data_IF_072333210557
#
_entry.id   IF_072333210557
#
_cell.length_a   1.000
_cell.length_b   1.000
_cell.length_c   1.000
_cell.angle_alpha   90.00
_cell.angle_beta   90.00
_cell.angle_gamma   90.00
#
_symmetry.space_group_name_H-M   'P 1'
#
loop_
_entity.id
_entity.type
_entity.pdbx_description
1 polymer ?
#
# COMPACT_ATOMS: atom_id res chain seq x y z
N UNK A 1 -26.09 6.27 -4.28
CA UNK A 1 -25.63 5.30 -3.38
C UNK A 1 -23.82 5.71 -3.67
N UNK A 2 -23.37 6.02 -2.33
CA UNK A 2 -21.74 6.18 -2.41
C UNK A 2 -21.18 4.77 -2.34
N UNK A 3 -20.42 4.52 -3.83
CA UNK A 3 -19.74 3.02 -4.17
C UNK A 3 -18.49 3.03 -2.56
N UNK A 4 -18.39 2.25 -1.97
CA UNK A 4 -17.38 2.20 -0.97
C UNK A 4 -16.27 1.32 -1.18
N UNK A 5 -15.22 1.96 -2.18
CA UNK A 5 -13.81 1.50 -2.09
C UNK A 5 -13.87 0.14 -1.18
N UNK A 6 -13.14 -0.78 -1.93
CA UNK A 6 -12.84 -2.00 -0.78
C UNK A 6 -11.30 -1.92 -1.39
N UNK A 7 -10.64 -1.09 -0.68
CA UNK A 7 -9.37 -0.74 -0.40
C UNK A 7 -8.67 0.11 -0.25
N UNK A 8 -7.51 0.56 -0.51
CA UNK A 8 -6.50 1.61 -0.39
C UNK A 8 -5.71 1.55 -1.80
N UNK A 9 -5.64 3.19 -1.73
CA UNK A 9 -5.08 3.55 -3.33
C UNK A 9 -3.56 3.48 -2.94
N UNK A 10 -2.36 2.14 -3.53
CA UNK A 10 -0.92 2.31 -3.87
C UNK A 10 -0.30 2.93 -5.04
N UNK A 11 0.54 3.63 -4.56
CA UNK A 11 1.08 4.86 -5.52
C UNK A 11 2.58 4.00 -5.53
N UNK A 12 3.20 3.20 -6.55
CA UNK A 12 4.54 2.88 -6.18
C UNK A 12 5.33 4.27 -7.16
N UNK A 13 6.64 3.79 -6.64
CA UNK A 13 7.21 4.83 -6.89
C UNK A 13 8.98 3.90 -6.94
N UNK A 14 9.66 4.46 -7.95
CA UNK A 14 11.37 4.11 -7.98
C UNK A 14 11.94 5.21 -7.32
N UNK A 15 13.31 4.73 -6.04
CA UNK A 15 13.57 5.82 -4.86
C UNK A 15 12.91 5.37 -3.42
N UNK A 16 13.36 5.52 -2.29
CA UNK A 16 13.17 5.33 -1.30
C UNK A 16 12.18 5.79 -0.24
N UNK A 17 12.45 7.17 -1.35
CA UNK A 17 11.73 8.54 -1.19
C UNK A 17 10.73 8.88 -1.99
N UNK A 18 9.51 8.14 -2.40
CA UNK A 18 8.71 9.06 -3.37
C UNK A 18 9.16 9.17 -4.75
N UNK A 19 10.58 8.99 -5.03
CA UNK A 19 11.08 10.36 -6.42
C UNK A 19 10.29 10.09 -7.33
N UNK A 20 10.32 8.87 -7.98
CA UNK A 20 9.91 8.52 -9.60
C UNK A 20 8.53 8.27 -9.16
N UNK A 21 7.58 8.64 -9.60
CA UNK A 21 6.04 8.11 -9.54
C UNK A 21 6.12 6.66 -10.90
N UNK A 22 5.91 5.14 -10.82
CA UNK A 22 5.49 4.69 -11.50
C UNK A 22 4.58 4.03 -12.38
N UNK A 23 3.36 3.24 -11.13
CA UNK A 23 2.39 3.40 -11.33
C UNK A 23 1.72 3.58 -10.23
N UNK A 24 -0.25 3.35 -10.25
CA UNK A 24 -1.24 3.25 -9.06
C UNK A 24 -1.81 1.77 -9.43
N UNK A 25 -2.03 0.94 -7.90
CA UNK A 25 -2.86 0.28 -7.77
C UNK A 25 -3.98 0.48 -6.43
N UNK A 26 -5.61 -0.43 -6.87
CA UNK A 26 -5.98 -0.18 -5.59
C UNK A 26 -5.57 -1.98 -5.28
N UNK A 27 -5.49 -1.72 -3.60
CA UNK A 27 -5.38 -2.70 -3.00
C UNK A 27 -6.19 -3.06 -1.49
N UNK A 28 -6.82 -4.16 -2.22
CA UNK A 28 -7.93 -4.15 -0.80
C UNK A 28 -7.15 -4.82 0.26
N UNK A 29 -6.33 -5.16 0.77
CA UNK A 29 -5.54 -5.19 1.47
C UNK A 29 -3.98 -5.10 1.56
N UNK A 30 -3.49 -4.77 2.49
CA UNK A 30 -2.25 -4.39 2.89
C UNK A 30 -1.20 -5.79 3.60
N UNK A 31 -1.04 -6.85 3.09
CA UNK A 31 -0.34 -7.79 3.33
C UNK A 31 0.22 -8.08 2.53
N UNK A 32 1.70 -7.69 2.14
CA UNK A 32 2.38 -8.32 1.17
C UNK A 32 4.00 -8.91 1.58
N UNK A 33 4.49 -9.67 0.94
CA UNK A 33 5.83 -10.28 1.32
C UNK A 33 6.09 -10.80 -0.45
N UNK A 34 7.15 -9.67 -0.55
CA UNK A 34 8.13 -9.31 -2.09
C UNK A 34 9.40 -10.47 -1.82
N UNK A 35 9.86 -11.21 -0.61
CA UNK A 35 11.09 -11.93 -0.32
C UNK A 35 12.05 -11.15 -1.41
N UNK A 36 13.10 -11.39 -2.40
CA UNK A 36 13.50 -10.78 -3.37
C UNK A 36 13.02 -10.74 -4.96
N UNK A 37 12.16 -10.60 -5.01
CA UNK A 37 11.13 -10.40 -6.11
C UNK A 37 10.38 -8.88 -6.41
N UNK A 38 9.84 -8.49 -7.03
CA UNK A 38 9.54 -7.26 -7.16
C UNK A 38 7.79 -7.04 -6.60
N UNK A 39 7.20 -6.08 -6.28
CA UNK A 39 6.11 -5.87 -6.01
C UNK A 39 5.04 -6.36 -7.33
N UNK A 40 5.98 -5.51 -8.75
CA UNK A 40 5.40 -5.67 -9.97
C UNK A 40 5.64 -5.54 -10.93
N UNK A 41 5.75 -6.12 -12.06
CA UNK A 41 6.14 -5.30 -13.53
C UNK A 41 6.53 -4.29 -12.97
N UNK A 42 8.31 -3.51 -14.04
CA UNK A 42 8.40 -2.42 -13.67
C UNK A 42 8.81 -1.55 -12.72
N UNK A 43 8.43 -1.50 -11.24
CA UNK A 43 9.26 -1.61 -10.52
C UNK A 43 10.49 -2.21 -9.97
N UNK A 44 11.24 -1.72 -9.14
CA UNK A 44 13.11 -2.35 -9.31
C UNK A 44 12.84 -3.29 -8.16
N UNK A 45 13.45 -4.12 -8.36
CA UNK A 45 13.68 -4.85 -7.30
C UNK A 45 14.24 -4.51 -5.66
N UNK A 46 15.15 -3.74 -5.60
CA UNK A 46 15.68 -3.01 -4.95
C UNK A 46 15.38 -1.32 -4.83
N UNK A 47 15.22 -0.82 -3.51
CA UNK A 47 15.38 1.02 -3.66
C UNK A 47 14.07 1.14 -4.12
N UNK A 48 12.67 0.85 -3.68
CA UNK A 48 11.38 1.45 -4.05
C UNK A 48 10.56 1.51 -2.92
N UNK A 49 9.73 2.78 -3.33
CA UNK A 49 8.82 3.07 -2.19
C UNK A 49 7.17 3.38 -2.52
N UNK A 50 6.12 2.84 -1.44
CA UNK A 50 4.72 3.13 -1.57
C UNK A 50 4.29 3.52 -0.74
N UNK A 51 3.24 4.29 -1.21
CA UNK A 51 2.27 5.20 -0.74
C UNK A 51 1.16 4.31 -1.20
N UNK A 52 0.01 3.81 0.65
CA UNK A 52 -1.39 3.43 0.80
C UNK A 52 -2.12 5.03 0.42
N UNK A 53 -3.05 5.54 -0.12
CA UNK A 53 -3.63 6.08 0.55
C UNK A 53 -5.32 6.26 0.49
N UNK A 54 -6.24 6.59 1.78
CA UNK A 54 -7.68 6.18 1.65
C UNK A 54 -8.27 5.96 2.97
N UNK A 55 -9.26 5.39 3.09
CA UNK A 55 -10.12 5.97 4.72
C UNK A 55 -10.66 4.34 5.06
N UNK A 56 -9.91 4.15 6.06
CA UNK A 56 -10.38 2.98 7.28
C UNK A 56 -12.01 3.48 8.06
N UNK A 57 -12.61 2.27 7.60
CA UNK A 57 -13.77 1.90 8.47
C UNK A 57 -13.99 1.14 9.17
N UNK A 58 -14.23 1.32 10.59
CA UNK A 58 -14.62 0.30 11.54
C UNK A 58 -15.71 0.02 11.68
N UNK A 59 -15.73 -1.34 12.11
CA UNK A 59 -17.56 -2.13 12.20
C UNK A 59 -18.57 -1.49 13.36
N UNK A 60 -17.37 -1.10 14.51
CA UNK A 60 -17.60 -0.86 15.92
C UNK A 60 -17.02 0.30 16.26
N UNK A 61 -17.89 0.94 17.30
CA UNK A 61 -17.04 1.94 18.10
C UNK A 61 -15.86 1.58 19.43
N UNK A 62 -14.59 1.74 19.20
CA UNK A 62 -13.69 1.25 20.30
C UNK A 62 -12.31 1.75 19.96
N UNK A 63 -11.57 1.49 20.77
CA UNK A 63 -10.06 1.54 20.92
C UNK A 63 -9.09 0.61 19.81
N UNK A 64 -8.68 1.15 18.68
CA UNK A 64 -8.08 0.60 18.27
C UNK A 64 -6.57 0.90 17.79
N UNK A 65 -5.58 0.00 17.39
CA UNK A 65 -4.02 0.27 17.72
C UNK A 65 -3.68 -0.15 16.18
N UNK A 66 -3.06 0.13 15.62
CA UNK A 66 -2.42 -0.17 14.24
C UNK A 66 -1.06 -0.93 14.74
N UNK A 67 -0.84 -1.63 13.58
CA UNK A 67 0.47 -2.48 13.60
C UNK A 67 0.86 -2.56 12.05
N UNK A 68 2.22 -2.44 11.59
CA UNK A 68 3.23 -3.21 10.90
C UNK A 68 3.78 -4.07 11.35
N UNK A 69 4.45 -4.99 10.31
CA UNK A 69 5.03 -5.95 10.75
C UNK A 69 6.59 -5.51 10.84
N UNK A 70 7.58 -5.37 12.11
CA UNK A 70 8.86 -5.07 12.36
C UNK A 70 9.57 -6.74 11.39
N UNK A 71 10.52 -6.13 10.92
CA UNK A 71 11.10 -7.11 11.00
C UNK A 71 12.37 -7.82 11.37
#
# INVERSE_FOLDING_TARGET
MCRQKKGLTASYFEGEEFEKYILKREDHVINFDWGTGTPITNVPYDYFSIRWEGEIQTLEEGEYTFTTLDR
#
